data_IF_170227824729
#
_entry.id   IF_170227824729
#
_cell.length_a   1.000
_cell.length_b   1.000
_cell.length_c   1.000
_cell.angle_alpha   90.00
_cell.angle_beta   90.00
_cell.angle_gamma   90.00
#
_symmetry.space_group_name_H-M   'P 1'
#
loop_
_entity.id
_entity.type
_entity.pdbx_description
1 polymer ?
#
# COMPACT_ATOMS: atom_id res chain seq x y z
N UNK A 1 10.94 45.87 11.37
CA UNK A 1 12.40 44.66 11.37
C UNK A 1 12.89 44.30 12.72
N UNK A 2 13.61 42.87 13.33
CA UNK A 2 14.00 43.19 14.17
C UNK A 2 15.45 42.91 13.75
N UNK A 3 16.77 43.58 14.57
CA UNK A 3 17.88 43.54 13.86
C UNK A 3 18.97 42.08 13.81
N UNK A 4 19.40 41.87 13.17
CA UNK A 4 20.26 40.22 12.89
C UNK A 4 20.72 40.02 14.42
N UNK A 5 20.25 39.22 15.44
CA UNK A 5 20.88 38.57 16.86
C UNK A 5 21.88 37.66 16.44
N UNK A 6 22.80 37.22 17.90
CA UNK A 6 23.66 36.26 18.34
C UNK A 6 22.47 35.27 18.37
N UNK A 7 22.70 34.03 17.67
CA UNK A 7 21.74 33.03 18.41
C UNK A 7 23.12 32.04 18.66
N UNK A 8 22.57 31.50 19.64
CA UNK A 8 23.73 30.34 20.39
C UNK A 8 22.73 29.01 20.43
N UNK A 9 23.24 28.06 20.74
CA UNK A 9 22.45 26.33 20.51
C UNK A 9 21.54 26.32 21.44
N UNK A 10 21.91 26.96 22.60
CA UNK A 10 21.52 27.25 24.34
C UNK A 10 20.12 27.90 23.86
N UNK A 11 20.07 28.63 22.82
CA UNK A 11 18.62 29.37 22.65
C UNK A 11 17.61 28.30 21.83
N UNK A 12 18.22 27.61 21.12
CA UNK A 12 17.56 26.73 20.44
C UNK A 12 16.43 25.88 21.18
N UNK A 13 17.78 25.03 22.43
CA UNK A 13 17.14 24.45 23.17
C UNK A 13 15.95 24.92 24.23
N UNK A 14 15.97 26.26 24.81
CA UNK A 14 15.79 26.95 25.86
C UNK A 14 13.84 27.35 25.42
N UNK A 15 14.08 27.45 23.92
CA UNK A 15 12.84 27.73 22.96
C UNK A 15 12.17 26.49 23.04
N UNK A 16 12.66 25.28 22.84
CA UNK A 16 12.27 24.43 22.66
C UNK A 16 11.70 23.39 24.31
N UNK A 17 12.13 24.04 25.20
CA UNK A 17 11.79 23.24 26.29
C UNK A 17 10.26 24.43 26.76
N UNK A 18 10.79 25.35 26.63
CA UNK A 18 9.47 26.27 26.55
C UNK A 18 8.18 26.37 26.02
N UNK A 19 7.88 25.76 24.43
CA UNK A 19 7.35 25.28 23.67
C UNK A 19 7.10 24.44 24.39
N UNK A 20 7.90 23.17 24.85
CA UNK A 20 7.04 21.71 25.23
C UNK A 20 6.00 22.40 26.71
N UNK A 21 6.58 22.92 27.42
CA UNK A 21 6.13 23.03 28.39
C UNK A 21 4.42 24.08 28.17
N UNK A 22 4.04 24.85 27.24
CA UNK A 22 3.20 25.68 26.69
C UNK A 22 2.23 23.96 26.07
N UNK A 23 2.90 23.41 25.35
CA UNK A 23 1.95 22.18 24.58
C UNK A 23 1.19 21.15 25.84
N UNK A 24 2.67 20.72 26.73
CA UNK A 24 1.63 20.46 28.16
C UNK A 24 0.74 20.84 28.98
N UNK A 25 0.58 22.03 29.41
CA UNK A 25 0.23 23.28 29.83
C UNK A 25 -1.27 23.28 28.63
N UNK A 26 -1.13 23.39 27.36
CA UNK A 26 -2.44 23.26 26.31
C UNK A 26 -3.46 21.88 26.79
N UNK A 27 -2.29 20.71 26.72
CA UNK A 27 -3.17 19.63 26.84
C UNK A 27 -4.06 19.37 27.95
N UNK A 28 -3.32 19.60 29.52
CA UNK A 28 -3.66 19.58 30.46
C UNK A 28 -4.56 20.92 30.74
N UNK A 29 -5.09 21.40 30.30
CA UNK A 29 -6.08 22.38 30.63
C UNK A 29 -7.41 21.81 29.62
N UNK A 30 -6.90 21.72 28.50
CA UNK A 30 -8.02 21.23 27.31
C UNK A 30 -8.47 19.60 27.39
N UNK A 31 -7.96 18.91 28.06
CA UNK A 31 -7.55 17.80 27.86
C UNK A 31 -9.11 16.79 27.96
N UNK A 32 -9.90 17.21 28.69
CA UNK A 32 -11.47 16.73 28.31
C UNK A 32 -12.17 16.87 26.78
N UNK A 33 -12.37 18.20 26.72
CA UNK A 33 -12.50 18.95 25.24
C UNK A 33 -11.66 17.64 23.88
N UNK A 34 -9.99 17.69 24.37
CA UNK A 34 -9.37 16.88 22.87
C UNK A 34 -10.11 15.39 23.41
N UNK A 35 -10.22 15.03 24.42
CA UNK A 35 -10.64 13.41 24.67
C UNK A 35 -12.01 13.64 23.77
N UNK A 36 -12.91 14.46 24.16
CA UNK A 36 -14.20 14.19 23.35
C UNK A 36 -14.13 14.48 21.97
N UNK A 37 -13.48 15.24 21.54
CA UNK A 37 -12.90 15.55 19.53
C UNK A 37 -12.41 14.02 19.60
N UNK A 38 -11.93 13.55 20.17
CA UNK A 38 -11.06 12.33 19.37
C UNK A 38 -12.25 11.31 19.57
N UNK A 39 -12.90 11.13 20.61
CA UNK A 39 -14.13 10.42 20.56
C UNK A 39 -15.31 10.48 19.65
N UNK A 40 -15.88 11.57 19.52
CA UNK A 40 -16.80 12.27 18.77
C UNK A 40 -16.38 11.82 16.82
N UNK A 41 -15.09 12.36 16.42
CA UNK A 41 -14.54 11.99 15.21
C UNK A 41 -14.72 10.49 14.69
N UNK A 42 -14.09 9.18 16.05
CA UNK A 42 -14.07 8.19 15.77
C UNK A 42 -15.61 7.72 15.40
N UNK A 43 -16.76 8.15 16.17
CA UNK A 43 -17.85 8.02 16.44
C UNK A 43 -18.44 8.85 14.90
N UNK A 44 -18.21 9.71 14.56
CA UNK A 44 -18.66 9.98 13.26
C UNK A 44 -17.76 9.64 12.11
N UNK A 45 -16.75 9.03 12.41
CA UNK A 45 -16.69 8.16 11.35
C UNK A 45 -17.60 6.78 11.01
N UNK A 46 -17.12 6.24 12.15
CA UNK A 46 -18.44 4.91 11.85
C UNK A 46 -19.86 5.19 11.26
N UNK A 47 -20.55 6.14 12.10
CA UNK A 47 -21.82 6.67 11.81
C UNK A 47 -22.06 6.71 10.24
N UNK A 48 -20.79 7.68 9.87
CA UNK A 48 -20.89 8.22 7.97
C UNK A 48 -20.60 6.51 7.30
N UNK A 49 -19.87 5.65 7.46
CA UNK A 49 -19.49 4.09 7.59
C UNK A 49 -20.79 3.40 7.23
N UNK A 50 -21.70 3.16 8.19
CA UNK A 50 -23.20 3.11 8.65
C UNK A 50 -24.53 2.99 7.45
N UNK A 51 -24.10 4.22 7.22
CA UNK A 51 -25.49 5.01 6.20
C UNK A 51 -24.32 5.53 4.67
N UNK A 52 -25.25 6.01 4.02
CA UNK A 52 -24.70 6.10 2.85
C UNK A 52 -24.58 7.67 2.92
N UNK A 53 -22.70 7.69 2.64
CA UNK A 53 -21.75 8.80 2.42
C UNK A 53 -21.54 9.16 1.31
N UNK A 54 -20.90 10.77 1.32
CA UNK A 54 -20.16 10.59 -0.36
C UNK A 54 -19.17 11.75 0.59
N UNK A 55 -17.74 11.67 0.48
CA UNK A 55 -16.53 12.20 0.70
C UNK A 55 -16.10 13.28 -0.18
N UNK A 56 -16.18 14.30 0.39
CA UNK A 56 -16.11 16.05 -0.51
C UNK A 56 -14.62 15.96 -1.16
N UNK A 57 -14.39 16.13 -2.73
CA UNK A 57 -12.98 16.44 -3.08
C UNK A 57 -13.55 17.63 -3.60
N UNK A 58 -12.09 18.32 -3.57
CA UNK A 58 -12.11 19.90 -4.31
C UNK A 58 -12.66 19.44 -6.19
N UNK A 59 -12.64 18.75 -6.69
CA UNK A 59 -13.07 18.85 -8.39
C UNK A 59 -14.67 18.81 -8.23
N UNK A 60 -15.05 18.38 -6.95
CA UNK A 60 -16.77 17.85 -7.02
C UNK A 60 -17.23 20.01 -6.57
N UNK A 61 -16.71 20.70 -5.76
CA UNK A 61 -16.52 21.30 -5.71
C UNK A 61 -16.55 22.78 -6.67
N UNK A 62 -15.89 22.18 -8.11
CA UNK A 62 -15.46 22.57 -8.92
C UNK A 62 -16.52 22.27 -9.70
N UNK A 63 -17.00 20.90 -9.79
CA UNK A 63 -18.30 20.37 -10.99
C UNK A 63 -19.64 21.01 -10.57
N UNK A 64 -20.04 21.50 -8.90
CA UNK A 64 -21.17 21.87 -8.99
C UNK A 64 -20.85 23.48 -9.18
N UNK A 65 -19.70 24.09 -8.97
CA UNK A 65 -19.24 25.79 -10.00
C UNK A 65 -19.81 25.46 -11.11
N UNK A 66 -18.86 24.79 -11.85
CA UNK A 66 -19.74 24.75 -13.06
C UNK A 66 -21.32 24.26 -13.65
N UNK A 67 -21.68 23.57 -12.56
CA UNK A 67 -23.14 22.93 -12.75
C UNK A 67 -24.01 24.35 -12.66
N UNK A 68 -23.98 24.59 -11.42
CA UNK A 68 -24.36 26.36 -11.24
C UNK A 68 -24.50 27.38 -12.17
N UNK A 69 -23.56 27.69 -12.95
CA UNK A 69 -22.98 28.10 -14.28
C UNK A 69 -24.18 28.23 -15.28
N UNK A 70 -24.60 26.93 -15.63
CA UNK A 70 -25.51 26.54 -16.13
C UNK A 70 -27.09 26.56 -16.41
N UNK A 71 -26.99 26.00 -14.88
CA UNK A 71 -28.73 25.56 -14.17
C UNK A 71 -28.64 27.14 -13.09
N UNK A 72 -28.40 28.38 -13.70
CA UNK A 72 -28.82 29.41 -12.74
C UNK A 72 -30.23 29.26 -11.98
N UNK A 73 -29.54 29.28 -11.20
CA UNK A 73 -30.96 29.47 -9.94
C UNK A 73 -31.73 30.79 -9.45
N UNK A 74 -33.05 30.73 -9.94
CA UNK A 74 -33.65 31.94 -10.15
C UNK A 74 -33.99 32.32 -8.14
N UNK A 75 -33.55 32.79 -7.70
CA UNK A 75 -33.98 33.35 -6.71
C UNK A 75 -33.56 32.76 -5.21
N UNK A 76 -34.69 32.99 -4.10
CA UNK A 76 -33.79 32.42 -2.92
C UNK A 76 -33.42 30.99 -2.50
N UNK A 77 -32.62 30.48 -1.62
CA UNK A 77 -31.97 29.12 -1.29
C UNK A 77 -33.28 28.53 -1.31
N UNK A 78 -33.83 27.11 -2.05
CA UNK A 78 -35.24 26.89 -2.26
C UNK A 78 -34.85 25.23 -2.72
N UNK A 79 -36.15 24.44 -2.92
CA UNK A 79 -35.72 22.87 -3.36
C UNK A 79 -34.99 23.03 -4.78
N UNK A 80 -34.51 23.71 -5.71
CA UNK A 80 -34.08 23.82 -7.02
C UNK A 80 -32.89 23.60 -6.86
N UNK A 81 -31.89 24.54 -5.66
CA UNK A 81 -30.50 24.69 -5.67
C UNK A 81 -30.60 23.48 -4.73
N UNK A 82 -31.30 22.62 -3.97
CA UNK A 82 -30.86 21.43 -3.08
C UNK A 82 -30.96 20.27 -4.09
N UNK A 83 -31.27 20.47 -5.04
CA UNK A 83 -31.59 19.57 -6.40
C UNK A 83 -30.40 19.23 -7.05
N UNK A 84 -30.19 20.86 -7.76
CA UNK A 84 -28.55 20.89 -8.44
C UNK A 84 -27.46 20.24 -7.32
N UNK A 85 -27.73 20.84 -6.00
CA UNK A 85 -26.49 19.80 -5.06
C UNK A 85 -26.27 19.00 -5.03
N UNK A 86 -27.65 18.18 -4.58
CA UNK A 86 -27.63 16.67 -4.88
C UNK A 86 -27.04 16.20 -6.04
N UNK A 87 -27.47 16.95 -7.31
CA UNK A 87 -26.72 16.02 -8.43
C UNK A 87 -25.66 15.77 -8.23
N UNK A 88 -24.62 16.62 -8.11
CA UNK A 88 -23.22 16.40 -7.52
C UNK A 88 -22.69 16.03 -6.02
N UNK A 89 -23.18 16.00 -5.19
CA UNK A 89 -22.69 15.62 -3.98
C UNK A 89 -23.60 14.56 -3.20
N UNK A 90 -24.37 14.21 -4.09
CA UNK A 90 -25.31 12.56 -3.61
C UNK A 90 -25.62 11.89 -4.99
N UNK A 91 -24.23 11.72 -5.52
CA UNK A 91 -24.48 11.28 -7.46
C UNK A 91 -24.22 9.91 -6.60
N UNK A 92 -25.03 8.84 -7.10
CA UNK A 92 -25.13 7.39 -6.16
C UNK A 92 -23.55 6.73 -6.73
N UNK A 93 -23.10 7.27 -8.04
CA UNK A 93 -21.61 6.74 -9.18
C UNK A 93 -20.71 7.32 -8.16
N UNK A 94 -20.79 8.22 -7.27
CA UNK A 94 -19.84 8.84 -6.09
C UNK A 94 -20.11 8.17 -4.29
N UNK A 95 -21.01 7.45 -4.60
CA UNK A 95 -21.24 7.00 -3.22
C UNK A 95 -19.91 6.09 -2.85
N UNK A 96 -19.41 6.74 -1.64
CA UNK A 96 -18.89 5.61 -0.47
C UNK A 96 -19.38 4.51 -0.21
N UNK A 97 -18.53 3.64 0.08
CA UNK A 97 -18.44 2.42 0.07
C UNK A 97 -18.93 1.64 1.38
N UNK A 98 -19.57 0.72 1.47
CA UNK A 98 -19.82 0.13 2.72
C UNK A 98 -18.75 -0.67 3.29
N UNK A 99 -18.20 -1.11 2.54
CA UNK A 99 -16.75 -1.85 2.40
C UNK A 99 -15.86 -2.79 1.40
N UNK A 100 -14.45 -3.22 1.85
CA UNK A 100 -14.06 -3.85 0.68
C UNK A 100 -13.85 -5.45 0.92
N UNK A 101 -13.69 -6.39 -0.08
CA UNK A 101 -13.37 -7.76 0.00
C UNK A 101 -12.20 -7.98 -0.89
N UNK A 102 -11.53 -8.18 -0.71
CA UNK A 102 -10.23 -9.14 -0.84
C UNK A 102 -10.69 -10.65 -0.62
N UNK A 103 -10.53 -11.09 -2.08
CA UNK A 103 -10.61 -12.49 -1.93
C UNK A 103 -9.21 -13.22 -1.81
N UNK A 104 -9.52 -14.70 -1.05
CA UNK A 104 -8.24 -15.40 -0.48
C UNK A 104 -7.24 -15.43 -1.58
N UNK A 105 -7.90 -16.00 -2.83
CA UNK A 105 -6.86 -16.33 -3.85
C UNK A 105 -5.85 -15.56 -4.30
N UNK A 106 -5.65 -14.08 -3.51
CA UNK A 106 -4.41 -13.25 -4.14
C UNK A 106 -2.95 -13.61 -3.50
N UNK A 107 -2.25 -12.91 -4.25
CA UNK A 107 -0.77 -12.61 -4.08
C UNK A 107 -0.36 -12.67 -2.85
N UNK A 108 1.04 -13.10 -2.44
CA UNK A 108 1.98 -12.63 -1.26
C UNK A 108 1.64 -11.33 -0.74
N UNK A 109 1.45 -10.34 -1.72
CA UNK A 109 1.49 -8.55 -1.62
C UNK A 109 0.00 -8.76 -1.37
N UNK A 110 -1.34 -9.32 -1.22
CA UNK A 110 -2.27 -9.02 -0.87
C UNK A 110 -1.97 -9.75 0.68
N UNK A 111 -1.55 -10.22 0.79
CA UNK A 111 -1.20 -10.41 2.53
C UNK A 111 -0.36 -9.53 3.11
N UNK A 112 0.25 -8.67 2.56
CA UNK A 112 1.25 -7.53 2.65
C UNK A 112 0.33 -6.53 2.80
N UNK A 113 -0.51 -5.99 1.91
CA UNK A 113 -1.34 -4.84 2.07
C UNK A 113 -2.20 -5.20 3.66
N UNK A 114 -3.25 -6.43 3.72
CA UNK A 114 -3.68 -7.09 4.77
C UNK A 114 -3.21 -6.73 6.04
N UNK A 115 -1.57 -7.14 6.06
CA UNK A 115 -0.85 -6.37 7.44
C UNK A 115 -0.49 -5.42 7.39
N UNK A 116 -0.13 -4.02 6.43
CA UNK A 116 -0.01 -2.85 6.91
C UNK A 116 -1.78 -2.48 7.14
N UNK A 117 -2.73 -3.17 7.10
CA UNK A 117 -3.97 -2.05 7.27
C UNK A 117 -4.27 -2.56 8.86
N UNK A 118 -3.72 -4.07 9.36
CA UNK A 118 -3.93 -4.27 10.72
C UNK A 118 -2.85 -3.28 11.08
N UNK A 119 -1.56 -3.61 10.98
CA UNK A 119 -0.60 -2.67 11.62
C UNK A 119 -0.91 -0.78 11.74
N UNK A 120 -1.88 -0.47 10.99
CA UNK A 120 -2.34 0.74 10.93
C UNK A 120 -3.45 1.02 11.78
N UNK A 121 -3.83 -0.14 12.21
CA UNK A 121 -5.00 0.04 13.24
C UNK A 121 -6.34 -0.41 12.58
N UNK A 122 -6.70 -0.66 11.23
CA UNK A 122 -7.34 -0.82 10.46
C UNK A 122 -8.28 -2.19 10.62
N UNK A 123 -9.40 -2.26 11.28
CA UNK A 123 -10.33 -3.48 11.63
C UNK A 123 -10.81 -4.33 10.93
N UNK A 124 -9.61 -5.39 10.28
CA UNK A 124 -9.95 -6.86 9.25
C UNK A 124 -10.79 -7.75 9.73
N UNK A 125 -11.32 -8.18 8.95
CA UNK A 125 -12.32 -9.52 9.35
C UNK A 125 -11.84 -10.52 8.15
N UNK A 126 -11.79 -12.03 8.65
CA UNK A 126 -11.37 -13.00 7.85
C UNK A 126 -13.11 -13.92 7.38
N UNK A 127 -13.17 -14.28 6.20
CA UNK A 127 -14.20 -15.16 6.64
C UNK A 127 -13.81 -16.31 7.02
N UNK A 128 -15.27 -16.88 7.90
CA UNK A 128 -14.62 -18.68 8.85
C UNK A 128 -15.54 -19.66 7.74
N UNK A 129 -16.58 -19.35 6.85
CA UNK A 129 -16.73 -19.48 5.42
C UNK A 129 -17.41 -19.13 4.78
N UNK A 130 -17.89 -20.06 3.27
CA UNK A 130 -18.12 -19.06 2.21
C UNK A 130 -19.22 -18.34 2.42
N UNK A 131 -19.47 -16.93 1.50
CA UNK A 131 -20.55 -16.08 1.73
C UNK A 131 -20.74 -15.41 0.68
N UNK A 132 -22.16 -15.11 0.15
CA UNK A 132 -22.61 -14.04 -0.56
C UNK A 132 -22.55 -12.67 -0.56
N UNK A 133 -22.36 -12.18 -1.45
CA UNK A 133 -22.67 -10.51 -1.51
C UNK A 133 -23.03 -10.05 -2.55
N UNK A 134 -24.83 -9.74 -2.68
CA UNK A 134 -25.12 -9.66 -3.98
C UNK A 134 -25.22 -11.31 -4.75
N UNK A 135 -24.86 -10.91 -6.01
CA UNK A 135 -24.38 -12.48 -6.91
C UNK A 135 -23.50 -12.84 -6.49
N UNK A 136 -22.53 -12.36 -5.95
CA UNK A 136 -20.83 -13.08 -6.48
C UNK A 136 -20.70 -13.24 -4.73
N UNK A 137 -19.78 -14.69 -4.91
CA UNK A 137 -19.55 -15.64 -4.36
C UNK A 137 -18.43 -15.49 -4.03
N UNK A 138 -17.97 -15.64 -2.02
CA UNK A 138 -16.74 -15.22 -1.65
C UNK A 138 -16.00 -16.56 -0.71
N UNK A 139 -14.87 -16.53 -1.24
CA UNK A 139 -14.09 -18.05 -0.64
C UNK A 139 -13.98 -18.17 0.97
N UNK A 140 -14.11 -19.12 2.10
CA UNK A 140 -13.56 -18.66 2.96
C UNK A 140 -11.94 -18.56 2.76
N UNK A 141 -11.81 -17.20 3.98
CA UNK A 141 -10.47 -16.79 4.47
C UNK A 141 -10.06 -15.40 3.12
N UNK A 142 -11.32 -15.08 2.51
CA UNK A 142 -11.25 -13.78 2.05
C UNK A 142 -10.77 -12.92 3.29
N UNK A 143 -10.68 -11.53 2.87
CA UNK A 143 -10.46 -10.54 4.16
C UNK A 143 -11.91 -9.41 3.84
N UNK A 144 -12.43 -8.69 4.92
CA UNK A 144 -12.95 -7.91 4.79
C UNK A 144 -12.81 -6.53 5.90
N UNK A 145 -12.65 -5.88 5.10
CA UNK A 145 -12.95 -4.49 5.32
C UNK A 145 -13.94 -3.33 5.32
N UNK A 146 -14.91 -3.20 6.63
CA UNK A 146 -15.81 -2.26 6.53
C UNK A 146 -15.67 -1.24 7.04
N UNK A 147 -16.16 -0.36 6.47
CA UNK A 147 -15.89 1.27 6.58
C UNK A 147 -16.49 1.72 7.97
N UNK A 148 -17.60 1.19 8.07
CA UNK A 148 -18.03 1.18 9.84
C UNK A 148 -17.05 1.32 11.64
N UNK A 149 -15.99 1.88 10.27
CA UNK A 149 -14.72 1.89 12.10
C UNK A 149 -14.63 3.50 12.26
N UNK A 150 -13.62 3.62 13.13
CA UNK A 150 -13.07 4.92 13.49
C UNK A 150 -12.11 5.21 12.70
N UNK A 151 -11.32 4.35 11.88
CA UNK A 151 -10.49 4.89 10.93
C UNK A 151 -10.85 4.71 9.53
N UNK A 152 -12.07 4.81 9.31
CA UNK A 152 -12.78 5.09 7.99
C UNK A 152 -12.33 6.11 7.43
N UNK A 153 -11.38 7.54 7.18
CA UNK A 153 -10.91 8.18 6.32
C UNK A 153 -9.45 7.33 5.86
N UNK A 154 -8.83 7.01 6.58
CA UNK A 154 -7.67 5.79 6.40
C UNK A 154 -8.10 4.70 5.15
N UNK A 155 -8.85 3.93 5.88
CA UNK A 155 -9.84 2.91 4.90
C UNK A 155 -9.41 3.74 4.33
N UNK A 156 -10.15 4.35 3.93
CA UNK A 156 -10.65 5.09 2.02
C UNK A 156 -9.36 5.44 1.54
N UNK A 157 -8.56 6.10 1.99
CA UNK A 157 -7.50 5.96 1.55
C UNK A 157 -6.43 5.20 1.41
N UNK A 158 -6.43 4.24 1.37
CA UNK A 158 -5.78 2.98 1.06
C UNK A 158 -6.54 2.22 0.02
N UNK A 159 -7.82 2.57 0.03
CA UNK A 159 -8.65 1.46 -1.22
C UNK A 159 -8.65 2.90 -2.30
N UNK A 160 -9.37 3.83 -2.14
CA UNK A 160 -9.90 4.94 -2.94
C UNK A 160 -8.85 5.33 -3.87
N UNK A 161 -9.25 5.90 -4.73
CA UNK A 161 -8.48 6.42 -6.02
C UNK A 161 -8.37 7.85 -5.27
N UNK A 162 -6.87 8.77 -5.71
CA UNK A 162 -6.92 10.08 -4.61
C UNK A 162 -7.36 10.91 -6.01
N UNK A 163 -8.21 11.57 -6.47
CA UNK A 163 -8.78 12.78 -7.20
C UNK A 163 -7.95 14.21 -6.72
N UNK A 164 -6.89 14.18 -6.96
CA UNK A 164 -5.80 15.58 -6.59
C UNK A 164 -6.46 16.62 -7.24
N UNK A 165 -6.87 18.05 -6.63
CA UNK A 165 -7.28 19.38 -7.22
C UNK A 165 -6.32 19.53 -8.87
N UNK A 166 -7.00 20.15 -9.82
CA UNK A 166 -6.00 20.69 -10.74
C UNK A 166 -5.37 21.84 -10.71
N UNK A 167 -4.77 22.12 -9.53
CA UNK A 167 -3.84 23.13 -9.35
C UNK A 167 -2.88 23.29 -10.05
N UNK A 168 -2.93 24.66 -10.62
CA UNK A 168 -1.43 25.27 -10.99
C UNK A 168 -1.20 26.37 -10.73
N UNK A 169 0.37 26.95 -10.99
CA UNK A 169 0.64 27.93 -9.80
C UNK A 169 0.23 29.64 -11.17
N UNK A 170 0.37 29.29 -11.94
CA UNK A 170 -0.70 30.21 -12.79
C UNK A 170 -1.17 30.02 -14.03
N UNK A 171 -2.33 30.22 -14.33
CA UNK A 171 -3.07 29.67 -15.65
C UNK A 171 -2.14 29.47 -17.15
N UNK A 172 -2.12 28.00 -17.64
CA UNK A 172 -0.98 27.43 -18.31
C UNK A 172 0.27 27.73 -17.39
N UNK A 173 0.46 27.54 -16.31
CA UNK A 173 1.85 27.39 -15.76
C UNK A 173 1.96 25.73 -15.69
N UNK A 174 3.22 25.22 -14.54
CA UNK A 174 3.17 24.33 -13.89
C UNK A 174 2.24 23.64 -13.18
N UNK A 175 1.80 22.03 -12.90
CA UNK A 175 0.80 22.40 -11.90
C UNK A 175 2.17 22.13 -10.56
N UNK A 176 0.49 22.63 -9.36
CA UNK A 176 1.25 22.24 -7.96
C UNK A 176 1.90 21.18 -7.61
N UNK A 177 2.64 21.02 -6.94
CA UNK A 177 3.09 19.65 -6.30
C UNK A 177 2.59 19.43 -5.29
N UNK A 178 1.90 18.10 -5.29
CA UNK A 178 1.24 17.63 -3.47
C UNK A 178 2.38 18.06 -3.06
N UNK A 179 1.93 18.32 -1.29
CA UNK A 179 2.84 18.46 -0.29
C UNK A 179 3.16 17.15 0.29
N UNK A 180 2.18 15.78 0.03
CA UNK A 180 3.14 14.92 0.43
C UNK A 180 2.77 14.14 -0.83
N UNK A 181 3.70 13.38 -0.78
CA UNK A 181 3.83 12.42 -2.17
C UNK A 181 3.65 10.65 -1.93
N UNK A 182 3.64 10.34 -0.31
CA UNK A 182 3.71 8.84 -0.22
C UNK A 182 2.09 8.16 -0.43
N UNK A 183 2.50 7.44 -0.66
CA UNK A 183 1.34 6.33 0.03
C UNK A 183 -0.04 6.43 -0.57
N UNK A 184 -0.57 7.20 -1.15
CA UNK A 184 -1.42 7.16 -1.97
C UNK A 184 -2.08 5.72 -2.50
N UNK A 185 -3.58 5.73 -2.75
CA UNK A 185 -4.41 4.46 -3.14
C UNK A 185 -3.15 3.31 -3.10
N UNK A 186 -2.79 2.95 -2.23
CA UNK A 186 -1.84 1.45 -2.00
C UNK A 186 -2.67 0.24 -2.56
N UNK A 187 -3.98 0.30 -2.75
CA UNK A 187 -4.46 -0.76 -3.17
C UNK A 187 -4.28 -1.02 -4.45
N UNK A 188 -4.20 0.41 -5.06
CA UNK A 188 -4.32 0.15 -6.72
C UNK A 188 -2.19 -0.26 -6.83
N UNK A 189 -1.70 0.69 -6.26
CA UNK A 189 0.09 0.92 -6.43
C UNK A 189 0.23 -0.70 -6.30
N UNK A 190 0.43 -1.22 -5.04
CA UNK A 190 0.60 -2.66 -5.44
C UNK A 190 -0.26 -3.91 -6.29
N UNK A 191 -1.30 -3.56 -6.70
CA UNK A 191 -1.69 -4.57 -7.44
C UNK A 191 -2.75 -5.09 -6.85
N UNK A 192 -3.84 -4.46 -5.94
CA UNK A 192 -4.64 -5.81 -5.15
C UNK A 192 -5.86 -5.55 -5.57
N UNK A 193 -6.00 -6.95 -6.15
CA UNK A 193 -7.71 -7.08 -6.49
C UNK A 193 -8.66 -6.92 -5.21
N UNK A 194 -9.68 -6.21 -5.71
CA UNK A 194 -10.69 -6.13 -4.33
C UNK A 194 -12.33 -5.65 -5.21
N UNK A 195 -12.76 -5.87 -4.19
CA UNK A 195 -14.15 -5.41 -4.67
C UNK A 195 -14.67 -4.19 -3.78
N UNK A 196 -15.63 -3.50 -4.10
CA UNK A 196 -15.76 -1.98 -3.80
C UNK A 196 -17.15 -1.81 -3.48
N UNK A 197 -17.87 -2.47 -2.28
CA UNK A 197 -18.86 -3.05 -2.02
C UNK A 197 -20.30 -1.52 -1.37
N UNK A 198 -20.93 -0.90 -2.26
CA UNK A 198 -21.51 -0.49 -2.14
C UNK A 198 -23.03 -0.25 -1.02
N UNK A 199 -23.36 -1.27 -0.71
CA UNK A 199 -24.44 -1.77 -0.16
C UNK A 199 -24.32 -2.28 1.22
N UNK A 200 -25.07 -2.44 2.09
CA UNK A 200 -24.63 -3.12 3.54
C UNK A 200 -24.77 -4.32 3.33
N UNK A 201 -23.62 -5.06 3.87
CA UNK A 201 -23.43 -6.61 4.00
C UNK A 201 -22.93 -7.69 5.02
N UNK A 202 -23.78 -8.44 5.51
CA UNK A 202 -23.30 -9.38 6.37
C UNK A 202 -22.73 -10.82 5.87
N UNK A 203 -21.78 -11.48 7.16
CA UNK A 203 -21.33 -12.47 6.64
C UNK A 203 -20.86 -13.16 7.84
N UNK A 204 -20.12 -14.80 7.71
CA UNK A 204 -19.53 -15.17 8.88
C UNK A 204 -18.31 -14.73 8.70
N UNK A 205 -17.86 -13.54 9.39
CA UNK A 205 -16.92 -12.44 9.41
C UNK A 205 -16.14 -12.23 10.72
N UNK A 206 -15.33 -12.79 11.07
CA UNK A 206 -14.08 -13.04 12.28
C UNK A 206 -13.34 -12.15 12.42
N UNK A 207 -13.33 -11.15 13.20
CA UNK A 207 -12.47 -9.87 13.71
C UNK A 207 -11.52 -10.36 13.76
N UNK A 208 -10.55 -10.10 13.33
CA UNK A 208 -8.45 -9.85 13.55
C UNK A 208 -8.15 -9.36 14.50
N UNK A 209 -7.70 -9.98 15.48
CA UNK A 209 -6.81 -9.08 16.63
C UNK A 209 -5.97 -7.83 16.46
N UNK A 210 -5.43 -6.89 16.34
CA UNK A 210 -4.47 -5.98 16.64
C UNK A 210 -3.13 -6.60 16.61
N UNK A 211 -2.60 -6.30 15.53
CA UNK A 211 -0.95 -7.14 15.67
C UNK A 211 -0.92 -8.62 14.91
N UNK A 212 -2.13 -9.07 14.83
CA UNK A 212 -2.78 -10.77 13.95
C UNK A 212 -2.21 -10.36 12.96
N UNK A 213 -1.15 -10.34 12.99
CA UNK A 213 -0.25 -10.89 11.37
C UNK A 213 -0.06 -12.08 10.44
N UNK A 214 -1.08 -11.79 9.26
CA UNK A 214 -1.59 -12.73 8.68
C UNK A 214 -0.12 -13.36 7.65
N UNK A 215 -0.01 -14.85 7.79
CA UNK A 215 1.12 -15.32 7.15
C UNK A 215 -0.01 -15.82 5.44
N UNK A 216 1.16 -15.65 3.87
CA UNK A 216 0.77 -15.74 3.26
C UNK A 216 1.02 -17.68 2.99
N UNK A 217 -0.36 -18.51 2.83
CA UNK A 217 -0.14 -19.69 2.82
C UNK A 217 1.15 -20.18 1.50
N UNK A 218 2.34 -20.55 1.62
CA UNK A 218 3.26 -20.65 0.66
C UNK A 218 2.58 -22.46 0.00
N UNK A 219 2.22 -22.95 -1.13
CA UNK A 219 2.28 -24.79 -1.70
C UNK A 219 3.18 -24.72 -2.53
N UNK A 220 3.53 -26.59 -2.40
CA UNK A 220 4.05 -26.98 -3.92
C UNK A 220 2.93 -27.84 -4.48
N UNK A 221 2.55 -27.41 -5.66
CA UNK A 221 1.55 -28.59 -5.98
C UNK A 221 2.11 -29.37 -6.88
N UNK A 222 1.99 -30.31 -7.16
CA UNK A 222 2.37 -31.54 -8.18
C UNK A 222 3.43 -31.96 -7.42
N UNK A 223 3.85 -32.36 -5.97
CA UNK A 223 4.82 -32.62 -5.59
C UNK A 223 5.01 -34.14 -5.93
N UNK A 224 5.80 -34.50 -7.10
CA UNK A 224 5.64 -35.87 -7.38
C UNK A 224 7.18 -36.40 -7.62
N UNK A 225 7.38 -38.09 -7.64
CA UNK A 225 8.69 -38.42 -7.14
C UNK A 225 9.54 -37.86 -8.78
N UNK A 226 9.52 -37.58 -10.32
CA UNK A 226 10.14 -37.33 -10.99
C UNK A 226 9.62 -35.74 -11.36
N UNK A 227 10.11 -35.18 -10.71
CA UNK A 227 10.20 -33.82 -11.25
C UNK A 227 11.48 -32.83 -12.14
N UNK A 228 11.33 -32.17 -12.95
CA UNK A 228 12.08 -31.82 -13.87
C UNK A 228 12.71 -30.74 -13.13
N UNK A 229 11.71 -30.07 -12.58
CA UNK A 229 11.98 -28.73 -11.38
C UNK A 229 10.91 -27.99 -11.16
N UNK A 230 11.07 -26.76 -10.43
CA UNK A 230 9.86 -26.13 -10.01
C UNK A 230 9.68 -24.50 -10.86
N UNK A 231 8.21 -24.13 -11.54
CA UNK A 231 7.97 -23.24 -11.60
C UNK A 231 7.45 -22.02 -10.49
N UNK A 232 7.54 -20.71 -10.59
CA UNK A 232 6.46 -19.52 -9.75
C UNK A 232 6.37 -18.74 -10.16
N UNK A 233 5.36 -17.85 -9.47
CA UNK A 233 5.43 -16.49 -10.69
C UNK A 233 5.59 -15.18 -10.80
N UNK A 234 5.62 -14.85 -11.76
CA UNK A 234 6.51 -13.29 -12.07
C UNK A 234 6.01 -12.12 -11.18
N UNK A 235 4.66 -13.06 -10.72
CA UNK A 235 4.04 -10.91 -10.63
C UNK A 235 3.51 -11.18 -8.99
N UNK A 236 4.51 -11.92 -8.02
CA UNK A 236 4.41 -12.06 -6.89
C UNK A 236 6.16 -11.46 -6.68
N UNK A 237 5.92 -10.39 -5.84
CA UNK A 237 7.03 -9.77 -4.97
C UNK A 237 8.22 -10.75 -4.41
N UNK A 238 7.41 -11.75 -3.34
CA UNK A 238 8.12 -12.47 -2.86
C UNK A 238 9.10 -13.30 -3.72
N UNK A 239 8.40 -13.35 -5.13
CA UNK A 239 9.70 -14.21 -6.08
C UNK A 239 10.62 -13.59 -6.43
N UNK A 240 10.83 -12.55 -5.79
CA UNK A 240 11.98 -11.80 -6.07
C UNK A 240 13.42 -12.45 -4.91
N UNK A 241 12.96 -12.66 -3.73
CA UNK A 241 13.64 -12.93 -2.23
C UNK A 241 13.90 -14.98 -3.27
N UNK A 242 12.48 -15.10 -3.65
CA UNK A 242 13.49 -16.62 -4.21
C UNK A 242 14.48 -16.71 -5.38
N UNK A 243 14.33 -15.93 -6.33
CA UNK A 243 15.44 -15.47 -7.48
C UNK A 243 16.48 -15.63 -6.62
N UNK A 244 16.88 -14.54 -5.75
CA UNK A 244 17.94 -14.01 -4.85
C UNK A 244 18.60 -14.88 -4.08
N UNK A 245 17.90 -16.11 -3.45
CA UNK A 245 18.23 -16.59 -2.33
C UNK A 245 18.59 -18.11 -3.19
N UNK A 246 18.31 -18.16 -4.22
CA UNK A 246 18.56 -19.32 -5.43
C UNK A 246 19.92 -18.89 -6.06
N UNK A 247 19.75 -17.44 -6.40
CA UNK A 247 20.88 -17.56 -7.14
C UNK A 247 22.35 -17.61 -6.13
N UNK A 248 21.84 -16.91 -4.81
CA UNK A 248 23.42 -17.27 -3.94
C UNK A 248 23.79 -18.18 -3.53
N UNK A 249 22.59 -19.65 -3.67
CA UNK A 249 22.93 -20.62 -3.42
C UNK A 249 23.47 -21.44 -4.63
N UNK A 250 24.04 -20.44 -6.05
CA UNK A 250 24.36 -21.38 -6.74
C UNK A 250 23.73 -21.46 -7.86
N UNK A 251 22.16 -21.68 -7.31
CA UNK A 251 21.24 -22.44 -8.38
C UNK A 251 21.46 -21.88 -9.66
N UNK A 252 20.95 -21.82 -10.78
CA UNK A 252 20.84 -21.34 -11.71
C UNK A 252 19.08 -21.53 -12.37
N UNK A 253 18.59 -20.06 -11.99
CA UNK A 253 17.23 -19.29 -12.40
C UNK A 253 16.93 -19.09 -13.75
N UNK A 254 15.96 -19.35 -14.19
CA UNK A 254 15.48 -18.72 -15.85
C UNK A 254 14.24 -17.89 -15.48
N UNK A 255 13.96 -17.27 -16.69
CA UNK A 255 12.87 -16.58 -16.85
C UNK A 255 11.88 -16.24 -17.87
N UNK A 256 10.60 -16.60 -18.02
CA UNK A 256 9.74 -16.05 -19.33
C UNK A 256 9.08 -14.23 -18.48
N UNK A 257 7.92 -14.47 -19.49
CA UNK A 257 6.96 -12.98 -19.03
C UNK A 257 6.68 -13.37 -17.77
N UNK A 258 6.18 -14.38 -17.71
CA UNK A 258 5.07 -15.01 -16.67
C UNK A 258 5.83 -16.43 -15.84
N UNK A 259 6.80 -16.97 -15.58
CA UNK A 259 7.55 -17.70 -14.42
C UNK A 259 8.71 -17.32 -14.86
N UNK A 260 9.56 -17.93 -13.04
CA UNK A 260 10.02 -18.42 -13.32
C UNK A 260 10.67 -19.87 -13.23
N UNK A 261 11.72 -20.17 -13.42
CA UNK A 261 12.15 -21.73 -13.39
C UNK A 261 13.37 -22.20 -13.30
N UNK A 262 13.00 -22.90 -12.04
CA UNK A 262 14.62 -23.44 -11.42
C UNK A 262 14.57 -25.27 -11.52
N UNK A 263 16.16 -25.70 -11.99
CA UNK A 263 15.75 -27.07 -12.29
C UNK A 263 16.01 -28.14 -11.08
N UNK A 264 15.39 -29.10 -11.17
CA UNK A 264 15.57 -30.24 -10.25
C UNK A 264 17.03 -30.25 -9.54
N UNK A 265 17.06 -30.20 -7.74
CA UNK A 265 18.25 -31.06 -7.49
C UNK A 265 18.17 -31.42 -6.42
N UNK A 266 18.51 -31.99 -5.66
CA UNK A 266 18.49 -32.75 -4.53
C UNK A 266 18.76 -31.79 -3.52
N UNK A 267 19.43 -30.96 -3.00
CA UNK A 267 19.38 -29.79 -2.42
C UNK A 267 18.51 -28.81 -2.71
N UNK A 268 17.51 -28.32 -3.82
CA UNK A 268 16.67 -27.05 -4.02
C UNK A 268 15.53 -27.78 -3.59
N UNK A 269 15.56 -29.02 -3.25
CA UNK A 269 13.78 -29.31 -2.26
C UNK A 269 13.99 -28.50 -0.67
N UNK A 270 15.14 -28.81 -0.21
CA UNK A 270 14.95 -27.89 1.17
C UNK A 270 14.74 -26.72 0.90
N UNK A 271 15.46 -25.85 0.19
CA UNK A 271 15.34 -24.45 -0.22
C UNK A 271 13.81 -24.41 -1.02
N UNK A 272 13.18 -24.86 -1.60
CA UNK A 272 11.97 -24.77 -1.88
C UNK A 272 10.95 -24.79 -1.05
N UNK A 273 10.91 -25.74 -0.55
CA UNK A 273 10.16 -25.87 0.78
C UNK A 273 10.20 -24.41 1.78
N UNK A 274 11.84 -24.38 2.24
CA UNK A 274 11.60 -23.25 2.96
C UNK A 274 11.55 -22.07 2.32
N UNK A 275 11.56 -21.97 1.14
CA UNK A 275 10.63 -20.19 0.68
C UNK A 275 9.52 -20.51 0.52
N UNK A 276 8.61 -21.59 0.34
CA UNK A 276 7.35 -21.75 0.49
C UNK A 276 6.69 -21.49 1.52
N UNK A 277 7.06 -22.01 2.83
CA UNK A 277 7.06 -22.05 4.10
C UNK A 277 6.88 -20.35 4.57
N UNK A 278 8.20 -19.96 4.61
CA UNK A 278 8.98 -18.64 5.06
C UNK A 278 7.78 -17.69 4.13
N UNK A 279 7.83 -17.76 3.11
CA UNK A 279 7.43 -16.40 1.77
C UNK A 279 6.39 -16.80 1.46
N UNK A 280 5.43 -18.09 1.53
CA UNK A 280 4.21 -18.28 1.04
C UNK A 280 4.25 -18.34 -0.26
N UNK A 281 5.46 -18.52 -0.72
CA UNK A 281 5.57 -18.71 -2.36
C UNK A 281 4.73 -20.03 -3.04
N UNK A 282 3.92 -19.60 -3.85
CA UNK A 282 3.86 -21.44 -4.63
C UNK A 282 4.50 -21.32 -5.74
N UNK A 283 5.01 -22.67 -5.35
CA UNK A 283 5.71 -23.81 -6.37
C UNK A 283 5.13 -24.80 -6.94
N UNK A 284 5.38 -24.51 -8.38
CA UNK A 284 4.09 -25.52 -9.25
C UNK A 284 5.96 -26.52 -9.90
N UNK A 285 6.06 -28.00 -9.09
CA UNK A 285 6.31 -29.02 -9.81
C UNK A 285 6.07 -29.37 -11.68
N UNK A 286 6.87 -29.26 -12.32
CA UNK A 286 6.83 -29.45 -13.53
C UNK A 286 7.89 -30.70 -13.94
N UNK A 287 7.27 -32.04 -14.73
CA UNK A 287 7.38 -33.11 -14.74
C UNK A 287 8.55 -32.99 -16.27
N UNK A 288 8.07 -32.16 -17.09
CA UNK A 288 8.77 -31.86 -18.44
C UNK A 288 9.77 -31.35 -18.50
N UNK A 289 10.79 -31.08 -19.83
CA UNK A 289 11.52 -29.50 -20.04
C UNK A 289 10.35 -28.42 -20.14
N UNK A 290 10.54 -27.12 -20.20
CA UNK A 290 9.74 -26.09 -20.28
C UNK A 290 10.93 -25.35 -22.13
N UNK A 291 10.10 -25.03 -22.81
CA UNK A 291 10.04 -24.73 -24.20
C UNK A 291 11.49 -23.40 -24.06
N UNK A 292 12.24 -23.30 -24.90
CA UNK A 292 13.50 -23.08 -25.32
C UNK A 292 13.12 -21.21 -25.16
N UNK A 293 12.46 -20.34 -24.98
CA UNK A 293 11.76 -19.23 -24.66
C UNK A 293 12.18 -18.71 -23.48
N UNK A 294 12.71 -19.78 -22.50
CA UNK A 294 13.42 -19.39 -21.10
C UNK A 294 14.82 -18.47 -21.26
N UNK A 295 15.07 -17.34 -20.32
CA UNK A 295 16.45 -16.97 -20.54
C UNK A 295 17.00 -16.96 -18.67
N UNK A 296 18.21 -17.31 -18.99
CA UNK A 296 18.92 -17.51 -17.56
C UNK A 296 18.79 -16.26 -17.31
N UNK A 297 18.64 -16.36 -16.14
CA UNK A 297 18.80 -15.10 -14.66
C UNK A 297 20.40 -15.24 -14.69
N UNK A 298 20.83 -14.03 -14.52
CA UNK A 298 22.59 -13.69 -14.49
C UNK A 298 22.31 -12.78 -12.80
N UNK A 299 23.18 -13.33 -11.78
CA UNK A 299 23.45 -12.64 -10.62
C UNK A 299 23.90 -11.20 -10.67
N UNK A 300 23.43 -10.16 -10.75
CA UNK A 300 23.57 -8.44 -10.28
C UNK A 300 24.57 -8.19 -9.51
N UNK A 301 25.48 -7.47 -10.02
CA UNK A 301 25.96 -6.54 -8.92
C UNK A 301 25.68 -5.19 -8.70
N UNK A 302 25.38 -4.57 -7.92
CA UNK A 302 24.40 -3.25 -7.50
C UNK A 302 25.43 -2.78 -6.66
N UNK A 303 26.01 -1.10 -7.40
CA UNK A 303 26.35 -0.14 -6.89
C UNK A 303 25.38 0.60 -5.84
N UNK A 304 24.56 0.75 -4.99
CA UNK A 304 24.28 1.98 -4.57
C UNK A 304 24.78 3.50 -4.13
N UNK A 305 24.21 4.13 -4.77
CA UNK A 305 25.60 5.67 -4.35
C UNK A 305 24.37 6.21 -3.26
N UNK A 306 24.80 6.31 -2.17
CA UNK A 306 24.49 7.58 -1.29
C UNK A 306 25.83 8.39 -0.72
N UNK A 307 24.98 9.75 -0.38
CA UNK A 307 25.87 11.19 0.03
C UNK A 307 26.03 10.92 1.59
N UNK A 308 26.91 11.58 2.01
CA UNK A 308 27.85 11.75 3.04
C UNK A 308 26.36 12.38 4.21
N UNK A 309 26.31 11.96 5.21
CA UNK A 309 25.03 11.60 6.01
C UNK A 309 23.58 11.43 5.67
N UNK A 310 23.56 10.94 4.40
CA UNK A 310 22.35 10.00 3.60
C UNK A 310 21.57 10.49 2.99
N UNK A 311 20.72 9.89 2.82
CA UNK A 311 19.16 10.47 1.88
C UNK A 311 18.26 9.65 1.61
N UNK A 312 16.94 10.02 1.70
CA UNK A 312 15.96 9.42 1.70
C UNK A 312 15.68 8.10 1.31
N UNK A 313 15.60 8.95 -0.35
CA UNK A 313 16.07 7.74 -1.89
C UNK A 313 16.25 6.54 -1.26
N UNK A 314 18.08 6.88 -1.14
CA UNK A 314 19.11 5.80 -0.68
C UNK A 314 18.62 4.79 0.43
N UNK A 315 17.94 5.47 0.97
CA UNK A 315 17.87 4.37 2.84
C UNK A 315 16.40 4.08 2.30
N UNK A 316 15.77 3.88 1.58
CA UNK A 316 14.44 3.28 1.02
C UNK A 316 14.66 2.28 -0.16
N UNK A 317 15.52 2.26 -0.83
CA UNK A 317 16.07 1.44 -1.59
C UNK A 317 17.08 0.58 -0.88
N UNK A 318 17.83 0.95 -0.05
CA UNK A 318 18.75 0.18 0.80
C UNK A 318 17.37 -0.96 1.50
N UNK A 319 16.72 0.08 2.24
CA UNK A 319 15.64 -0.66 2.77
C UNK A 319 14.86 -2.18 1.89
N UNK A 320 14.24 -1.83 1.23
CA UNK A 320 13.72 -2.64 -0.11
C UNK A 320 14.95 -4.18 -0.49
N UNK A 321 16.34 -3.36 -0.90
CA UNK A 321 16.95 -4.37 -1.28
C UNK A 321 17.20 -5.37 -0.07
N UNK A 322 17.39 -5.08 1.15
CA UNK A 322 17.60 -5.81 2.27
C UNK A 322 15.83 -6.62 2.63
N UNK A 323 15.02 -6.53 2.29
CA UNK A 323 14.39 -7.17 2.63
C UNK A 323 13.93 -7.98 1.39
N UNK A 324 14.24 -7.90 -0.08
CA UNK A 324 14.45 -8.97 -0.80
C UNK A 324 14.88 -9.39 -1.37
N UNK A 325 16.59 -9.35 -0.51
CA UNK A 325 17.42 -10.16 -0.26
C UNK A 325 18.75 -9.82 -1.56
N UNK A 326 18.17 -8.49 -2.36
CA UNK A 326 19.37 -8.07 -3.37
C UNK A 326 20.77 -8.15 -2.85
N UNK A 327 21.57 -8.36 -3.69
CA UNK A 327 23.17 -8.19 -3.28
C UNK A 327 23.44 -6.74 -3.50
N UNK A 328 23.55 -6.03 -2.97
CA UNK A 328 24.36 -4.70 -2.92
C UNK A 328 25.56 -4.11 -2.36
N UNK A 329 26.05 -2.79 -2.51
CA UNK A 329 27.31 -2.41 -2.04
C UNK A 329 26.57 -1.04 -1.73
N UNK A 330 26.76 -0.25 -0.92
CA UNK A 330 26.98 1.49 -0.74
C UNK A 330 28.26 1.73 -1.21
N UNK A 331 28.26 2.77 -2.14
CA UNK A 331 29.31 3.47 -2.77
C UNK A 331 29.34 5.02 -2.22
N UNK A 332 29.81 5.80 -2.49
CA UNK A 332 30.24 7.49 -2.03
C UNK A 332 30.71 7.67 -3.19
N UNK A 333 31.04 9.25 -3.47
CA UNK A 333 31.60 9.96 -4.38
C UNK A 333 32.59 9.54 -4.58
N UNK A 334 33.77 9.32 -3.23
CA UNK A 334 34.85 8.84 -3.65
C UNK A 334 35.37 7.85 -4.21
N UNK A 335 34.61 6.28 -4.22
CA UNK A 335 34.88 5.63 -5.28
C UNK A 335 33.91 5.69 -6.24
N UNK A 336 33.27 6.90 -6.72
CA UNK A 336 32.94 6.87 -8.12
C UNK A 336 33.73 7.58 -8.77
N UNK A 337 34.55 8.40 -8.21
CA UNK A 337 35.55 9.20 -8.87
C UNK A 337 36.99 8.31 -8.95
N UNK A 338 37.06 7.45 -8.78
CA UNK A 338 38.47 6.46 -8.29
C UNK A 338 38.15 4.94 -9.04
N UNK A 339 37.07 4.72 -9.16
CA UNK A 339 37.45 3.19 -9.53
C UNK A 339 36.63 3.20 -11.52
N UNK A 340 37.06 2.33 -11.94
CA UNK A 340 35.92 1.58 -13.20
C UNK A 340 34.64 1.06 -12.67
N UNK A 341 33.98 1.87 -12.79
CA UNK A 341 32.42 1.39 -12.28
C UNK A 341 31.88 0.15 -13.03
N UNK A 342 31.97 0.08 -13.92
CA UNK A 342 31.44 -0.94 -15.00
C UNK A 342 32.08 -2.28 -15.36
N UNK A 343 33.34 -2.40 -14.28
CA UNK A 343 34.13 -3.61 -14.20
C UNK A 343 33.50 -4.15 -12.89
N UNK A 344 32.85 -3.09 -11.88
CA UNK A 344 32.75 -3.30 -10.29
C UNK A 344 31.35 -4.10 -10.16
N UNK A 345 30.58 -2.95 -11.04
CA UNK A 345 28.75 -2.87 -11.15
C UNK A 345 27.75 -3.11 -12.24
N UNK A 346 26.96 -3.63 -12.36
CA UNK A 346 25.92 -3.93 -13.68
C UNK A 346 25.11 -2.56 -13.54
N UNK A 347 24.81 -2.18 -12.36
CA UNK A 347 24.25 -0.94 -11.96
C UNK A 347 24.09 -0.66 -10.86
#
# INVERSE_FOLDING_TARGET
PILPQKWYFKNSIDYSISLNYAVLNYAARYKDELLYNIYTMGRHSIEAGSKDSWTLYPKRADALSELLKTEKPTGKIDSFQLAVFNKVYKNPVTRDPRGYIIPINQSTTAIQFVNILIKSGIKVHRASSDFMVGTKKYLSGSYIVKTNQAFRPHVLDMFEPQDHPNDFLYPGGPPVRPYDAAGWTPAFTMGIDFDRILEDFTGPFDALAYGDIQKPLGKIINSQYNSYGYTFSTKDNASYIAVNELLNAGEIVYKNKEQYFVRHSDKINNSITKLSTDYGILFTNVTTPLSDTLKKIQPIRIGLWDKYGGSMSSGWLRWIFEQYHFPFKLIYAKEIDSVNLNANYDV
#
